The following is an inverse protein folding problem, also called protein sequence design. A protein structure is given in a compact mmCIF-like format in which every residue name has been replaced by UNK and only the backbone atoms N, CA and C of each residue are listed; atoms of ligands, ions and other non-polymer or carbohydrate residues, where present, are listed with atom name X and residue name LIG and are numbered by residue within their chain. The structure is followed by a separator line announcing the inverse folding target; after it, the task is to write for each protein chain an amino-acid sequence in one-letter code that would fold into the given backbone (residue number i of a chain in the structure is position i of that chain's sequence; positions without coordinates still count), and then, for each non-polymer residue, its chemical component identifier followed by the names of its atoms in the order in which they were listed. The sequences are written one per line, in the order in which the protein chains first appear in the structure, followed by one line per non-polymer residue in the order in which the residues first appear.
data_IF_279199546289
#
_entry.id   IF_279199546289
#
_cell.length_a   1.000
_cell.length_b   1.000
_cell.length_c   1.000
_cell.angle_alpha   90.00
_cell.angle_beta   90.00
_cell.angle_gamma   90.00
#
_symmetry.space_group_name_H-M   'P 1'
#
loop_
_entity.id
_entity.type
_entity.pdbx_description
1 polymer ?
#
# COMPACT_ATOMS: atom_id res chain seq x y z
N UNK A 1 -12.42 15.37 1.62
CA UNK A 1 -12.85 16.42 1.49
C UNK A 1 -13.99 17.00 2.63
N UNK A 2 -15.26 16.54 2.34
CA UNK A 2 -16.45 17.06 3.08
C UNK A 2 -16.57 16.95 4.44
N UNK A 3 -16.11 15.57 5.25
CA UNK A 3 -15.98 15.64 6.48
C UNK A 3 -15.00 16.29 6.91
N UNK A 4 -13.85 16.94 6.54
CA UNK A 4 -13.52 17.86 7.03
C UNK A 4 -13.48 19.41 6.54
N UNK A 5 -14.33 20.04 5.60
CA UNK A 5 -14.73 21.09 5.12
C UNK A 5 -15.93 20.74 6.47
N UNK A 6 -16.33 20.28 7.07
CA UNK A 6 -17.69 19.99 7.96
C UNK A 6 -16.80 20.58 9.59
N UNK A 7 -15.78 19.91 9.65
CA UNK A 7 -15.31 19.94 10.78
C UNK A 7 -14.59 20.86 11.14
N UNK A 8 -13.69 21.74 10.32
CA UNK A 8 -13.11 23.16 10.44
C UNK A 8 -13.94 24.07 10.13
N UNK A 9 -15.02 23.71 9.41
CA UNK A 9 -16.38 24.80 9.58
C UNK A 9 -16.74 25.30 11.15
N UNK A 10 -16.87 23.94 11.54
CA UNK A 10 -17.43 23.83 12.95
C UNK A 10 -16.41 24.40 14.04
N UNK A 11 -15.04 24.37 13.81
CA UNK A 11 -14.42 24.96 14.69
C UNK A 11 -14.46 26.65 14.98
N UNK A 12 -14.05 27.36 16.11
CA UNK A 12 -13.74 29.03 16.53
C UNK A 12 -12.47 29.21 15.63
N UNK A 13 -12.54 30.47 15.01
CA UNK A 13 -11.55 31.17 14.60
C UNK A 13 -9.77 31.38 15.21
N UNK A 14 -10.42 31.03 16.41
CA UNK A 14 -8.84 30.59 17.65
C UNK A 14 -7.95 29.73 17.51
N UNK A 15 -8.99 28.42 17.59
CA UNK A 15 -8.39 27.03 17.07
C UNK A 15 -7.92 27.04 16.02
N UNK A 16 -8.41 27.78 14.51
CA UNK A 16 -7.80 27.53 13.27
C UNK A 16 -6.83 28.27 13.41
N UNK A 17 -6.68 29.10 13.98
CA UNK A 17 -5.22 29.77 13.76
C UNK A 17 -4.43 29.14 14.98
N UNK A 18 -4.63 28.53 15.47
CA UNK A 18 -3.68 28.06 16.39
C UNK A 18 -3.32 26.41 15.86
N UNK A 19 -4.29 25.95 14.76
CA UNK A 19 -3.79 24.81 14.15
C UNK A 19 -3.12 25.33 12.89
N UNK A 20 -2.81 26.14 12.38
CA UNK A 20 -2.54 27.50 11.34
C UNK A 20 -1.03 27.19 11.55
N UNK A 21 -0.67 27.69 13.21
CA UNK A 21 0.42 27.93 13.88
C UNK A 21 1.63 26.75 13.70
N UNK A 22 0.66 25.64 14.54
CA UNK A 22 1.53 24.33 14.75
C UNK A 22 1.84 23.91 13.50
N UNK A 23 0.80 23.96 12.20
CA UNK A 23 1.48 23.83 10.78
C UNK A 23 2.19 24.79 9.94
N UNK A 24 2.98 25.79 10.33
CA UNK A 24 3.88 26.52 10.23
C UNK A 24 3.04 27.77 8.57
N UNK A 25 1.81 27.54 8.64
CA UNK A 25 0.76 28.17 7.77
C UNK A 25 1.00 29.53 8.34
N UNK A 26 0.78 30.55 7.30
CA UNK A 26 0.86 32.20 7.78
C UNK A 26 -0.40 32.50 7.99
N UNK A 27 -0.62 32.81 9.33
CA UNK A 27 -1.70 33.19 9.95
C UNK A 27 -2.98 35.07 9.56
N UNK A 28 -2.68 35.11 7.96
CA UNK A 28 -3.06 35.88 7.52
C UNK A 28 -4.06 35.90 7.00
N UNK A 29 -5.37 37.12 6.93
CA UNK A 29 -6.64 36.75 6.27
C UNK A 29 -7.73 36.35 6.98
N UNK A 30 -8.63 36.40 6.01
CA UNK A 30 -10.14 35.46 6.69
C UNK A 30 -10.32 34.08 7.15
N UNK A 31 -11.29 33.97 7.86
CA UNK A 31 -11.57 32.46 8.52
C UNK A 31 -11.74 31.71 7.45
N UNK A 32 -12.61 31.85 6.31
CA UNK A 32 -12.08 30.81 4.97
C UNK A 32 -10.92 30.88 4.21
N UNK A 33 -10.22 31.24 4.16
CA UNK A 33 -8.97 31.84 3.46
C UNK A 33 -7.70 30.26 4.58
N UNK A 34 -7.59 30.47 5.51
CA UNK A 34 -7.17 30.14 6.89
C UNK A 34 -7.65 28.49 6.63
N UNK A 35 -9.13 27.98 6.58
CA UNK A 35 -9.64 26.87 6.42
C UNK A 35 -8.89 26.13 5.32
N UNK A 36 -9.17 27.24 4.26
CA UNK A 36 -8.49 26.13 2.48
C UNK A 36 -7.26 26.49 2.60
N UNK A 37 -6.68 27.41 3.20
CA UNK A 37 -4.79 26.72 3.63
C UNK A 37 -4.32 25.57 4.20
N UNK A 38 -5.06 25.69 5.44
CA UNK A 38 -4.93 24.12 5.95
C UNK A 38 -5.70 22.99 5.42
N UNK A 39 -6.52 23.04 4.56
CA UNK A 39 -6.69 21.90 3.36
C UNK A 39 -5.97 22.10 2.72
N UNK A 40 -5.18 22.51 1.77
CA UNK A 40 -4.12 22.50 1.26
C UNK A 40 -2.94 22.21 1.93
N UNK A 41 -2.35 22.47 2.83
CA UNK A 41 -1.60 22.04 3.51
C UNK A 41 -1.81 20.71 4.12
N UNK A 42 -3.00 19.71 4.27
CA UNK A 42 -2.93 18.74 4.30
C UNK A 42 -2.95 18.03 2.78
N UNK A 43 -3.20 18.28 1.83
CA UNK A 43 -3.44 18.19 0.31
C UNK A 43 -1.51 18.18 0.16
N UNK A 44 -0.96 18.52 0.48
CA UNK A 44 0.42 18.48 -0.05
C UNK A 44 1.15 17.85 0.00
N UNK A 45 2.42 17.42 -0.82
CA UNK A 45 3.04 16.23 -0.42
C UNK A 45 4.13 15.75 0.55
N UNK A 46 4.17 17.02 1.32
CA UNK A 46 4.96 16.63 2.70
C UNK A 46 4.05 16.00 3.43
N UNK A 47 2.83 16.58 3.80
CA UNK A 47 1.82 15.50 4.49
C UNK A 47 1.62 13.97 4.30
N UNK A 48 1.68 13.95 3.23
CA UNK A 48 1.28 12.65 2.29
C UNK A 48 2.64 11.67 2.45
N UNK A 49 4.20 12.32 2.74
CA UNK A 49 4.97 11.42 3.08
C UNK A 49 5.31 11.78 4.83
N UNK A 50 4.72 12.20 5.58
CA UNK A 50 5.06 12.09 6.78
C UNK A 50 3.72 11.12 7.84
N UNK A 51 3.13 10.78 6.94
CA UNK A 51 1.60 9.78 7.31
C UNK A 51 2.27 8.62 7.23
N UNK A 52 2.17 7.65 7.98
CA UNK A 52 2.53 6.05 7.77
C UNK A 52 1.99 5.58 6.54
N UNK A 53 2.71 4.71 6.24
CA UNK A 53 2.14 4.34 4.25
C UNK A 53 1.39 3.66 4.45
N UNK A 54 0.97 2.51 5.25
CA UNK A 54 -0.21 1.89 5.38
C UNK A 54 -1.47 3.04 5.76
N UNK A 55 -1.68 3.37 6.21
CA UNK A 55 -2.62 4.46 6.08
C UNK A 55 -2.81 5.44 5.09
N UNK A 56 -1.86 6.12 4.14
CA UNK A 56 -1.73 6.51 3.35
C UNK A 56 -2.22 5.23 1.99
N UNK A 57 -2.08 4.65 2.10
CA UNK A 57 -2.59 3.46 0.74
C UNK A 57 -3.79 3.19 1.02
N UNK A 58 -4.71 3.19 2.18
CA UNK A 58 -5.91 2.69 2.52
C UNK A 58 -6.57 4.29 2.15
N UNK A 59 -6.46 5.44 2.65
CA UNK A 59 -6.82 6.50 2.21
C UNK A 59 -7.14 6.21 0.72
N UNK A 60 -6.11 6.16 -0.17
CA UNK A 60 -6.06 6.27 -2.00
C UNK A 60 -7.05 5.38 -2.40
N UNK A 61 -7.02 3.68 -1.66
CA UNK A 61 -8.20 3.15 -2.15
C UNK A 61 -9.44 3.40 -1.59
N UNK A 62 -9.78 4.19 -0.61
CA UNK A 62 -11.11 4.72 -0.31
C UNK A 62 -10.98 6.18 -0.82
N UNK A 63 -10.46 6.64 -1.68
CA UNK A 63 -10.86 7.78 -2.30
C UNK A 63 -10.58 8.93 -1.89
N UNK A 64 -9.99 9.12 -0.49
CA UNK A 64 -10.26 10.35 0.33
C UNK A 64 -8.66 10.62 0.14
N UNK A 65 -7.58 10.26 -1.01
CA UNK A 65 -7.14 10.83 -1.35
C UNK A 65 -6.31 10.65 -2.91
N UNK A 66 -5.81 11.73 -3.51
CA UNK A 66 -5.91 11.13 -4.98
C UNK A 66 -4.57 9.62 -5.29
N UNK A 67 -3.59 10.35 -4.63
CA UNK A 67 -2.34 10.18 -4.76
C UNK A 67 -1.55 9.49 -3.03
N UNK A 68 -0.23 8.42 -3.28
CA UNK A 68 0.64 8.67 -2.43
C UNK A 68 1.81 9.71 -2.45
N UNK A 69 2.16 9.94 -1.37
CA UNK A 69 3.67 10.74 -2.10
C UNK A 69 4.59 10.49 -2.53
N UNK A 70 4.36 9.04 -2.95
CA UNK A 70 5.28 8.70 -4.14
C UNK A 70 4.25 8.13 -5.53
N UNK A 71 3.37 9.27 -5.51
CA UNK A 71 2.98 9.14 -7.10
C UNK A 71 2.00 7.44 -7.55
N UNK A 72 1.21 7.57 -6.64
CA UNK A 72 0.86 5.61 -6.93
C UNK A 72 -0.74 6.17 -6.64
N UNK A 73 -1.49 5.89 -7.52
CA UNK A 73 -2.63 5.81 -7.51
C UNK A 73 -3.56 4.81 -7.24
N UNK A 74 -5.04 4.85 -7.14
CA UNK A 74 -6.09 3.32 -6.74
C UNK A 74 -6.02 2.52 -7.36
N UNK A 75 -5.63 2.88 -8.87
CA UNK A 75 -5.24 1.72 -9.96
C UNK A 75 -4.07 0.70 -9.74
N UNK A 76 -3.45 1.42 -9.20
CA UNK A 76 -2.19 0.68 -8.64
C UNK A 76 -1.86 -0.42 -7.69
N UNK A 77 -3.25 -0.23 -6.81
CA UNK A 77 -4.00 -0.66 -5.56
C UNK A 77 -4.12 -2.23 -5.62
N UNK A 78 -4.21 -3.37 -5.13
CA UNK A 78 -4.97 -4.41 -4.90
C UNK A 78 -4.62 -5.03 -3.54
N UNK A 79 -6.09 -5.79 -3.33
CA UNK A 79 -5.88 -6.50 -1.83
C UNK A 79 -5.37 -7.80 -2.45
N UNK A 80 -4.74 -8.47 -1.39
CA UNK A 80 -4.18 -9.85 -1.21
C UNK A 80 -4.95 -10.06 0.01
N UNK A 81 -4.83 -12.09 -0.64
CA UNK A 81 -5.74 -12.80 -0.13
C UNK A 81 -6.00 -12.38 2.10
N UNK A 82 -4.58 -11.63 2.20
CA UNK A 82 -4.44 -11.41 3.85
C UNK A 82 -5.08 -10.15 4.42
N UNK A 83 -5.68 -9.14 3.25
CA UNK A 83 -6.25 -8.15 3.57
C UNK A 83 -5.48 -7.01 3.01
N UNK A 84 -4.10 -7.48 3.16
CA UNK A 84 -3.60 -6.44 3.19
C UNK A 84 -3.68 -5.51 1.32
N UNK A 85 -3.39 -4.24 1.59
CA UNK A 85 -3.51 -3.53 0.55
C UNK A 85 -2.04 -3.41 0.14
N UNK A 86 -1.74 -3.91 -1.09
CA UNK A 86 0.04 -3.56 -1.35
C UNK A 86 -0.27 -3.19 -3.67
N UNK A 87 1.02 -2.64 -3.62
CA UNK A 87 0.84 -1.91 -4.94
C UNK A 87 0.92 -3.78 -6.26
N UNK A 88 0.49 -3.54 -7.24
CA UNK A 88 0.63 -4.34 -8.62
C UNK A 88 1.55 -4.80 -8.73
N UNK A 89 2.67 -3.65 -8.80
CA UNK A 89 4.35 -3.40 -9.20
C UNK A 89 4.65 -5.06 -7.84
N UNK A 90 4.44 -4.44 -6.60
CA UNK A 90 4.97 -5.54 -6.05
C UNK A 90 4.40 -6.95 -5.47
N UNK A 91 3.00 -6.80 -5.87
CA UNK A 91 2.70 -8.23 -6.34
C UNK A 91 3.28 -9.16 -7.32
N UNK A 92 3.21 -8.29 -8.34
CA UNK A 92 3.74 -9.04 -9.93
C UNK A 92 5.01 -9.66 -9.39
N UNK A 93 5.82 -8.72 -8.58
CA UNK A 93 7.67 -9.02 -8.43
C UNK A 93 7.31 -10.00 -7.28
N UNK A 94 6.31 -10.30 -6.17
CA UNK A 94 6.61 -11.67 -5.47
C UNK A 94 5.94 -12.71 -6.16
N UNK A 95 5.11 -12.86 -7.23
CA UNK A 95 4.79 -14.23 -8.26
C UNK A 95 5.88 -14.02 -9.12
N UNK A 96 6.54 -13.64 -9.35
CA UNK A 96 7.86 -13.56 -10.37
C UNK A 96 8.79 -14.98 -10.41
N UNK A 97 9.04 -15.18 -9.02
CA UNK A 97 9.90 -16.01 -8.31
C UNK A 97 10.05 -17.19 -9.19
N UNK A 98 10.94 -17.62 -10.36
CA UNK A 98 11.40 -18.37 -11.51
C UNK A 98 11.40 -19.53 -10.15
N UNK A 99 11.75 -20.02 -9.60
CA UNK A 99 12.02 -20.98 -8.71
C UNK A 99 10.92 -21.55 -8.22
N UNK A 100 9.63 -21.13 -7.87
CA UNK A 100 8.54 -20.88 -6.43
C UNK A 100 7.71 -21.43 -7.94
N UNK A 101 7.89 -20.86 -8.95
CA UNK A 101 7.07 -20.79 -10.39
C UNK A 101 7.47 -22.97 -10.65
N UNK A 102 8.65 -22.74 -10.64
CA UNK A 102 9.24 -24.58 -11.13
C UNK A 102 8.85 -25.78 -10.06
N UNK A 103 8.78 -25.26 -8.90
CA UNK A 103 7.91 -26.19 -7.77
C UNK A 103 6.70 -26.13 -7.51
N UNK A 104 5.59 -24.82 -8.54
CA UNK A 104 4.82 -25.83 -8.43
C UNK A 104 4.31 -26.47 -9.96
N UNK A 105 4.81 -26.12 -10.93
CA UNK A 105 4.18 -27.49 -11.67
C UNK A 105 4.87 -28.34 -11.69
N UNK A 106 6.26 -28.64 -11.00
CA UNK A 106 6.85 -30.21 -10.59
C UNK A 106 6.14 -30.61 -9.67
N UNK A 107 5.39 -30.15 -8.51
CA UNK A 107 4.35 -30.71 -7.54
C UNK A 107 2.73 -30.94 -8.40
N UNK A 108 2.74 -30.35 -9.20
CA UNK A 108 1.36 -30.64 -9.98
C UNK A 108 1.72 -32.02 -10.96
N UNK A 109 2.74 -31.87 -11.42
CA UNK A 109 3.41 -32.71 -12.49
C UNK A 109 3.51 -34.37 -11.49
N UNK A 110 3.68 -34.17 -10.28
CA UNK A 110 4.26 -35.22 -9.41
C UNK A 110 2.91 -35.88 -8.67
N UNK A 111 2.23 -35.14 -8.90
CA UNK A 111 1.01 -35.51 -7.92
C UNK A 111 1.32 -35.14 -6.21
N UNK A 112 2.17 -34.36 -6.24
CA UNK A 112 2.77 -34.33 -4.59
C UNK A 112 1.16 -33.77 -3.64
N UNK A 113 0.94 -34.13 -2.91
CA UNK A 113 -0.16 -33.70 -1.48
C UNK A 113 0.47 -33.38 -0.06
N UNK A 114 -0.29 -32.23 0.02
CA UNK A 114 0.48 -32.34 1.99
C UNK A 114 2.03 -32.03 1.33
N UNK A 115 2.71 -31.55 2.50
CA UNK A 115 4.00 -31.43 2.76
C UNK A 115 4.93 -32.50 2.42
N UNK A 116 5.93 -31.68 1.42
CA UNK A 116 7.14 -32.59 0.90
C UNK A 116 8.07 -31.65 1.20
N UNK A 117 9.60 -31.82 1.35
CA UNK A 117 10.44 -31.08 1.48
C UNK A 117 11.40 -31.43 0.13
N UNK A 118 11.53 -30.10 -0.19
CA UNK A 118 12.09 -29.75 -1.93
C UNK A 118 14.11 -30.19 -1.58
N UNK A 119 13.63 -31.87 -2.27
CA UNK A 119 15.26 -31.88 -1.88
C UNK A 119 15.85 -33.00 -0.75
N UNK A 120 14.81 -32.79 0.21
CA UNK A 120 15.05 -33.60 1.42
C UNK A 120 15.17 -35.34 1.20
N UNK A 121 15.72 -36.10 2.12
CA UNK A 121 15.98 -37.43 2.55
C UNK A 121 14.85 -38.27 1.83
N UNK A 122 13.92 -38.05 1.54
CA UNK A 122 12.86 -39.47 0.91
C UNK A 122 12.52 -38.80 -0.45
N UNK A 123 12.31 -39.97 -1.03
CA UNK A 123 12.30 -40.22 -2.79
C UNK A 123 11.73 -39.29 -3.14
N UNK A 124 10.76 -38.86 -2.60
CA UNK A 124 9.64 -37.81 -3.53
C UNK A 124 10.21 -36.54 -3.73
N UNK A 125 10.84 -36.46 -2.21
CA UNK A 125 11.33 -34.80 -2.19
C UNK A 125 12.88 -34.94 -3.27
N UNK A 126 13.80 -35.44 -3.21
CA UNK A 126 14.53 -35.63 -4.25
C UNK A 126 13.78 -35.65 -5.78
N UNK A 127 12.82 -36.39 -6.07
CA UNK A 127 11.79 -36.39 -7.36
C UNK A 127 11.56 -35.00 -7.37
N UNK A 128 11.19 -34.34 -6.56
CA UNK A 128 10.62 -33.10 -6.82
C UNK A 128 11.77 -31.95 -7.24
N UNK A 129 12.87 -31.78 -6.61
CA UNK A 129 13.69 -31.48 -6.72
C UNK A 129 14.26 -31.38 -8.15
N UNK A 130 14.64 -32.49 -9.01
CA UNK A 130 15.26 -32.73 -10.12
C UNK A 130 14.15 -32.22 -10.99
N UNK A 131 13.19 -32.19 -10.84
CA UNK A 131 11.93 -32.19 -11.43
C UNK A 131 11.60 -30.64 -11.59
N UNK A 132 11.61 -30.25 -10.36
CA UNK A 132 11.48 -28.66 -10.37
C UNK A 132 12.99 -27.55 -11.26
N UNK A 133 14.41 -28.41 -11.01
CA UNK A 133 15.65 -27.65 -11.93
C UNK A 133 15.43 -28.02 -13.17
N UNK A 134 14.65 -28.76 -13.97
CA UNK A 134 14.41 -29.12 -14.91
C UNK A 134 13.73 -28.37 -15.72
N UNK A 135 12.65 -28.15 -14.76
CA UNK A 135 11.12 -27.01 -15.12
C UNK A 135 11.83 -25.29 -15.16
N UNK A 136 12.98 -25.41 -13.99
CA UNK A 136 13.19 -23.38 -14.25
C UNK A 136 14.26 -23.58 -15.63
N UNK A 137 13.82 -22.93 -16.21
CA UNK A 137 14.29 -21.94 -17.46
C UNK A 137 14.51 -20.96 -17.63
#
# INVERSE_FOLDING_TARGET
AVLLQRYLGALPKSEIKAACKASLVPVTGSRAGLTASLEREMMTGAFRKAMPPNKVKLLVVQGKMPETGGGLKKKDFVKNKYGKIVSKKAQKHAKGNPWMKAVVAARKALGVKGFAVVGGKTKQGKALYTKAKSLMK
#
